data_IF_573808331629
#
_entry.id   IF_573808331629
#
_cell.length_a   1.000
_cell.length_b   1.000
_cell.length_c   1.000
_cell.angle_alpha   90.00
_cell.angle_beta   90.00
_cell.angle_gamma   90.00
#
_symmetry.space_group_name_H-M   'P 1'
#
loop_
_entity.id
_entity.type
_entity.pdbx_description
1 polymer ?
#
# COMPACT_ATOMS: atom_id res chain seq x y z
N UNK A 1 -2.75 -7.13 -29.55
CA UNK A 1 -4.02 -6.46 -28.85
C UNK A 1 -4.14 -5.89 -27.94
N UNK A 2 -3.66 -4.21 -27.61
CA UNK A 2 -3.71 -3.75 -26.50
C UNK A 2 -5.03 -3.61 -25.73
N UNK A 3 -5.17 -4.48 -24.86
CA UNK A 3 -6.39 -4.42 -24.48
C UNK A 3 -6.55 -3.30 -22.86
N UNK A 4 -7.20 -2.41 -23.42
CA UNK A 4 -7.41 -0.95 -22.21
C UNK A 4 -7.73 -1.87 -21.10
N UNK A 5 -6.59 -0.88 -20.36
CA UNK A 5 -7.22 -1.24 -18.79
C UNK A 5 -8.18 -1.08 -17.97
N UNK A 6 -9.14 -1.61 -17.54
CA UNK A 6 -10.60 -1.05 -17.11
C UNK A 6 -10.77 -0.25 -16.27
N UNK A 7 -11.64 0.93 -16.47
CA UNK A 7 -11.81 1.95 -16.10
C UNK A 7 -11.68 1.88 -14.62
N UNK A 8 -12.15 1.24 -14.20
CA UNK A 8 -12.56 1.32 -13.12
C UNK A 8 -11.34 1.05 -11.82
N UNK A 9 -10.37 0.83 -12.14
CA UNK A 9 -9.14 1.16 -11.67
C UNK A 9 -8.11 2.23 -11.53
N UNK A 10 -8.65 2.82 -13.02
CA UNK A 10 -8.42 4.01 -13.07
C UNK A 10 -8.87 5.31 -12.17
N UNK A 11 -10.07 4.72 -12.07
CA UNK A 11 -11.21 5.77 -11.20
C UNK A 11 -10.84 5.81 -9.86
N UNK A 12 -10.78 4.85 -9.21
CA UNK A 12 -9.89 4.51 -7.81
C UNK A 12 -9.31 3.07 -7.57
N UNK A 13 -7.60 3.98 -7.61
CA UNK A 13 -6.40 3.23 -7.80
C UNK A 13 -6.25 2.79 -6.52
N UNK A 14 -5.21 1.47 -6.35
CA UNK A 14 -4.85 1.00 -5.08
C UNK A 14 -4.52 1.55 -3.85
N UNK A 15 -4.25 1.85 -3.10
CA UNK A 15 -3.24 2.56 -2.10
C UNK A 15 -2.04 1.93 -2.48
N UNK A 16 -1.43 2.83 -2.19
CA UNK A 16 0.18 2.47 -2.33
C UNK A 16 1.10 2.20 -1.21
N UNK A 17 1.71 1.27 -1.00
CA UNK A 17 2.32 0.79 0.51
C UNK A 17 3.27 2.11 0.42
N UNK A 18 3.14 2.20 1.94
CA UNK A 18 4.41 2.94 2.21
C UNK A 18 5.78 2.93 1.92
N UNK A 19 6.59 3.42 1.40
CA UNK A 19 8.21 2.71 1.34
C UNK A 19 8.61 2.69 2.86
N UNK A 20 9.24 1.78 2.99
CA UNK A 20 9.99 1.12 4.36
C UNK A 20 10.95 2.10 4.18
N UNK A 21 11.41 2.58 5.94
CA UNK A 21 12.20 3.57 5.81
C UNK A 21 13.59 3.01 6.14
N UNK A 22 14.49 3.72 4.96
CA UNK A 22 15.84 3.25 5.01
C UNK A 22 16.89 2.71 5.79
N UNK A 23 17.36 2.18 6.15
CA UNK A 23 18.59 1.34 7.30
C UNK A 23 18.82 2.57 7.43
N UNK A 24 19.77 3.63 7.05
CA UNK A 24 20.13 4.71 7.72
C UNK A 24 19.53 5.85 8.27
N UNK A 25 17.88 5.63 7.90
CA UNK A 25 17.11 6.42 8.71
C UNK A 25 16.20 5.56 9.75
N UNK A 26 16.58 4.71 10.02
CA UNK A 26 16.77 3.57 10.98
C UNK A 26 17.83 3.52 12.43
N UNK A 27 18.12 4.59 13.49
CA UNK A 27 18.69 4.93 14.13
C UNK A 27 19.41 3.62 14.77
N UNK A 28 18.78 2.64 14.93
CA UNK A 28 18.46 1.32 15.34
C UNK A 28 19.13 0.98 16.96
N UNK A 29 19.31 2.75 17.40
CA UNK A 29 19.70 2.83 18.87
C UNK A 29 18.89 3.51 20.05
N UNK A 30 17.35 3.15 19.38
CA UNK A 30 16.56 4.00 20.20
C UNK A 30 16.31 5.30 20.33
N UNK A 31 16.13 5.88 18.61
CA UNK A 31 15.86 7.55 18.55
C UNK A 31 14.11 7.57 18.69
N UNK A 32 14.01 8.53 19.70
CA UNK A 32 12.57 8.78 19.47
C UNK A 32 11.71 9.95 18.74
N UNK A 33 11.14 9.98 17.66
CA UNK A 33 10.21 8.94 17.48
C UNK A 33 11.20 7.83 16.44
N UNK A 34 10.64 6.27 16.68
CA UNK A 34 11.30 5.28 16.17
C UNK A 34 10.31 5.22 14.93
N UNK A 35 11.63 5.96 13.86
CA UNK A 35 10.91 5.39 12.16
C UNK A 35 10.02 4.19 12.03
N UNK A 36 10.40 3.24 12.60
CA UNK A 36 9.88 1.98 12.46
C UNK A 36 8.00 1.78 13.07
N UNK A 37 8.34 2.40 14.05
CA UNK A 37 6.97 2.41 14.55
C UNK A 37 5.99 3.49 14.17
N UNK A 38 6.46 4.73 13.67
CA UNK A 38 5.43 5.58 12.57
C UNK A 38 5.49 4.95 11.28
N UNK A 39 6.60 3.96 10.44
CA UNK A 39 6.06 3.24 9.38
C UNK A 39 5.22 2.10 9.81
N UNK A 40 4.82 1.61 10.80
CA UNK A 40 3.83 0.67 11.03
C UNK A 40 2.74 1.02 11.44
N UNK A 41 2.67 2.16 11.91
CA UNK A 41 1.03 2.66 11.94
C UNK A 41 0.75 2.99 10.98
N UNK A 42 1.27 4.14 9.89
CA UNK A 42 0.80 4.08 8.41
C UNK A 42 1.16 2.94 7.65
N UNK A 43 1.83 1.99 7.67
CA UNK A 43 1.34 0.43 6.97
C UNK A 43 0.49 -0.42 7.54
N UNK A 44 -0.12 -0.47 9.36
CA UNK A 44 -1.51 -0.19 9.32
C UNK A 44 -2.75 0.21 8.59
N UNK A 45 -2.66 1.61 8.54
CA UNK A 45 -3.70 2.51 7.72
C UNK A 45 -4.05 2.38 6.20
N UNK A 46 -2.84 1.56 5.62
CA UNK A 46 -2.32 1.41 4.24
C UNK A 46 -3.18 -0.05 4.10
N UNK A 47 -2.85 -0.93 5.28
CA UNK A 47 -4.08 -2.13 5.18
C UNK A 47 -5.54 -2.02 4.73
N UNK A 48 -5.60 -1.40 6.38
CA UNK A 48 -7.04 -0.89 6.28
C UNK A 48 -7.80 -0.64 4.97
N UNK A 49 -6.90 0.47 4.60
CA UNK A 49 -7.79 0.87 3.39
C UNK A 49 -7.52 0.64 2.36
N UNK A 50 -6.51 -0.97 1.91
CA UNK A 50 -6.45 -1.53 0.97
C UNK A 50 -7.40 -2.80 1.30
N UNK A 51 -8.03 -3.24 2.27
CA UNK A 51 -9.03 -4.31 2.83
C UNK A 51 -10.01 -3.76 1.73
N UNK A 52 -10.49 -2.33 2.47
CA UNK A 52 -11.65 -1.65 1.98
C UNK A 52 -11.69 -1.53 0.47
N UNK A 53 -10.60 -1.16 -0.47
CA UNK A 53 -10.19 -1.11 -1.80
C UNK A 53 -10.64 -2.58 -2.26
N UNK A 54 -9.89 -3.50 -1.60
CA UNK A 54 -10.39 -4.83 -2.60
C UNK A 54 -11.57 -5.61 -2.29
N UNK A 55 -12.27 -4.85 -1.24
CA UNK A 55 -13.93 -5.44 -1.36
C UNK A 55 -14.31 -4.65 -2.57
N UNK A 56 -14.33 -3.27 -2.89
CA UNK A 56 -14.49 -2.60 -3.51
C UNK A 56 -15.07 -3.09 -5.46
N UNK A 57 -13.28 -3.53 -5.41
CA UNK A 57 -12.67 -3.93 -6.41
C UNK A 57 -11.79 -5.12 -6.50
N UNK A 58 -13.05 -6.75 -6.79
CA UNK A 58 -13.10 -7.70 -6.70
C UNK A 58 -12.17 -8.40 -8.08
N UNK A 59 -12.36 -7.31 -9.35
CA UNK A 59 -11.80 -7.80 -10.39
C UNK A 59 -10.63 -7.35 -10.35
N UNK A 60 -9.62 -6.15 -9.61
CA UNK A 60 -8.36 -5.87 -9.84
C UNK A 60 -7.72 -6.78 -8.74
N UNK A 61 -8.45 -7.25 -7.86
CA UNK A 61 -7.81 -8.65 -7.41
C UNK A 61 -7.58 -9.91 -8.33
N UNK A 62 -8.25 -10.02 -9.48
CA UNK A 62 -8.35 -11.09 -10.54
C UNK A 62 -6.99 -11.06 -11.40
N UNK A 63 -7.14 -9.69 -11.92
CA UNK A 63 -6.02 -9.13 -13.08
C UNK A 63 -4.38 -9.13 -12.11
N UNK A 64 -4.43 -8.78 -10.79
CA UNK A 64 -2.73 -9.10 -10.19
C UNK A 64 -2.53 -10.73 -9.99
N UNK A 65 -3.24 -11.68 -10.65
CA UNK A 65 -3.03 -12.92 -10.83
C UNK A 65 -2.48 -13.63 -12.00
N UNK A 66 -2.91 -13.06 -13.23
CA UNK A 66 -2.58 -13.32 -14.21
C UNK A 66 -1.56 -13.05 -14.86
#
# INVERSE_FOLDING_TARGET
MTEPLPADILADPPPQRPEPPGPNECCQSGCDPCVLDLYAEELQQYRETLRQWQARHPEANQESQS
#
